data_IF_659350852587
#
_entry.id   IF_659350852587
#
_cell.length_a   1.000
_cell.length_b   1.000
_cell.length_c   1.000
_cell.angle_alpha   90.00
_cell.angle_beta   90.00
_cell.angle_gamma   90.00
#
_symmetry.space_group_name_H-M   'P 1'
#
loop_
_entity.id
_entity.type
_entity.pdbx_description
1 polymer ?
#
# COMPACT_ATOMS: atom_id res chain seq x y z
N UNK A 1 -22.19 -16.82 0.82
CA UNK A 1 -20.77 -17.62 0.11
C UNK A 1 -20.02 -16.80 0.57
N UNK A 2 -19.05 -16.76 1.16
CA UNK A 2 -18.17 -15.99 2.05
C UNK A 2 -16.62 -15.79 0.85
N UNK A 3 -17.10 -14.57 0.21
CA UNK A 3 -15.93 -14.27 -0.42
C UNK A 3 -14.68 -13.97 0.39
N UNK A 4 -14.02 -14.54 0.27
CA UNK A 4 -12.54 -14.45 0.94
C UNK A 4 -12.00 -13.28 -0.22
N UNK A 5 -12.04 -12.22 0.63
CA UNK A 5 -11.96 -11.30 -0.10
C UNK A 5 -10.00 -10.93 0.31
N UNK A 6 -9.14 -11.19 -0.50
CA UNK A 6 -7.95 -11.15 -0.28
C UNK A 6 -7.73 -9.53 -0.03
N UNK A 7 -6.52 -8.85 0.64
CA UNK A 7 -6.10 -8.25 0.47
C UNK A 7 -5.06 -7.64 -0.82
N UNK A 8 -5.54 -6.68 -1.64
CA UNK A 8 -5.43 -6.21 -2.98
C UNK A 8 -3.74 -5.63 -3.10
N UNK A 9 -2.09 -6.25 -2.99
CA UNK A 9 -1.30 -5.58 -2.85
C UNK A 9 -0.29 -4.99 -4.23
N UNK A 10 -0.51 -4.07 -4.36
CA UNK A 10 0.40 -3.52 -5.21
C UNK A 10 1.75 -3.10 -5.23
N UNK A 11 2.83 -3.84 -5.82
CA UNK A 11 4.08 -3.77 -5.78
C UNK A 11 4.76 -2.97 -7.10
N UNK A 12 5.39 -1.79 -6.24
CA UNK A 12 6.56 -1.36 -7.29
C UNK A 12 7.94 -1.18 -7.26
N UNK A 13 8.80 -1.07 -7.97
CA UNK A 13 10.21 -1.31 -8.08
C UNK A 13 11.00 -2.58 -7.82
N UNK A 14 11.59 -2.78 -6.52
CA UNK A 14 12.97 -3.33 -5.83
C UNK A 14 12.30 -4.96 -5.85
N UNK A 15 13.45 -5.86 -6.24
CA UNK A 15 13.44 -7.44 -5.29
C UNK A 15 12.86 -7.52 -4.11
N UNK A 16 13.21 -6.65 -3.06
CA UNK A 16 12.86 -6.58 -1.90
C UNK A 16 11.40 -6.33 -1.31
N UNK A 17 10.95 -5.14 -2.64
CA UNK A 17 9.53 -5.19 -1.85
C UNK A 17 8.26 -6.21 -2.76
N UNK A 18 8.85 -7.11 -3.95
CA UNK A 18 8.04 -7.78 -4.21
C UNK A 18 8.11 -9.17 -2.95
N UNK A 19 9.11 -9.26 -2.03
CA UNK A 19 9.36 -10.52 -0.84
C UNK A 19 8.58 -9.92 0.49
N UNK A 20 8.74 -8.29 0.36
CA UNK A 20 7.57 -7.71 1.76
C UNK A 20 6.17 -7.46 1.18
N UNK A 21 5.77 -8.15 0.04
CA UNK A 21 4.65 -8.06 0.08
C UNK A 21 3.80 -8.98 0.07
N UNK A 22 4.62 -9.98 -0.10
CA UNK A 22 4.15 -12.04 0.59
C UNK A 22 3.57 -11.34 2.13
N UNK A 23 4.88 -10.97 2.72
CA UNK A 23 4.79 -11.25 4.31
C UNK A 23 3.32 -10.16 4.79
N UNK A 24 3.45 -8.80 3.91
CA UNK A 24 2.38 -7.79 3.80
C UNK A 24 1.06 -8.53 3.68
N UNK A 25 0.75 -9.41 2.47
CA UNK A 25 -0.68 -10.12 2.62
C UNK A 25 -0.94 -11.01 3.50
N UNK A 26 -0.06 -12.09 4.38
CA UNK A 26 -0.07 -12.33 5.22
C UNK A 26 -0.84 -12.34 6.35
N UNK A 27 0.17 -11.15 6.85
CA UNK A 27 -0.02 -10.00 7.94
C UNK A 27 -1.70 -9.47 7.65
N UNK A 28 -1.90 -8.26 6.79
CA UNK A 28 -3.15 -8.00 6.52
C UNK A 28 -4.37 -9.44 6.44
N UNK A 29 -4.23 -10.59 5.72
CA UNK A 29 -5.12 -11.40 5.80
C UNK A 29 -5.19 -11.92 7.43
N UNK A 30 -4.67 -12.08 8.47
CA UNK A 30 -4.53 -12.20 10.36
C UNK A 30 -5.29 -11.73 10.20
N UNK A 31 -4.73 -10.10 9.82
CA UNK A 31 -5.68 -8.89 10.67
C UNK A 31 -7.21 -8.98 10.18
N UNK A 32 -7.63 -9.23 9.40
CA UNK A 32 -9.03 -9.42 8.86
C UNK A 32 -9.29 -8.47 7.86
N UNK A 33 -7.79 -7.64 7.61
CA UNK A 33 -8.13 -6.49 6.64
C UNK A 33 -8.17 -6.82 5.23
N UNK A 34 -8.88 -7.53 4.98
CA UNK A 34 -9.69 -8.26 3.50
C UNK A 34 -9.51 -7.45 2.29
N UNK A 35 -10.41 -6.24 2.57
CA UNK A 35 -11.33 -4.86 2.06
C UNK A 35 -9.94 -3.53 1.85
N UNK A 36 -8.89 -3.73 1.81
CA UNK A 36 -8.08 -3.02 1.37
C UNK A 36 -6.80 -3.08 0.40
N UNK A 37 -6.27 -2.00 -0.65
CA UNK A 37 -5.40 -1.69 -1.34
C UNK A 37 -4.17 -1.16 -1.07
N UNK A 38 -3.40 -2.13 -0.78
CA UNK A 38 -1.75 -1.60 -0.19
C UNK A 38 -1.10 -1.24 -1.56
N UNK A 39 -0.58 -0.16 -1.75
CA UNK A 39 0.47 0.54 -2.61
C UNK A 39 1.69 0.35 -1.98
N UNK A 40 3.00 -0.60 -1.99
CA UNK A 40 3.90 -0.46 -1.72
C UNK A 40 4.90 0.45 -3.44
N UNK A 41 5.43 1.28 -2.20
CA UNK A 41 5.95 1.97 -3.23
C UNK A 41 7.98 2.19 -3.06
N UNK A 42 8.05 2.30 -4.27
CA UNK A 42 9.92 2.27 -4.29
C UNK A 42 9.71 3.85 -4.62
N UNK A 43 11.35 4.13 -3.62
CA UNK A 43 12.47 5.17 -4.10
C UNK A 43 13.60 5.18 -5.05
N UNK A 44 13.90 3.66 -5.59
CA UNK A 44 14.70 3.26 -6.32
C UNK A 44 15.08 4.90 -7.73
N UNK A 45 13.98 4.51 -8.30
CA UNK A 45 13.69 5.24 -9.49
C UNK A 45 12.51 6.43 -9.64
N UNK A 46 12.85 7.54 -10.32
CA UNK A 46 11.61 7.99 -10.07
C UNK A 46 10.72 7.77 -10.64
N UNK A 47 10.44 6.87 -12.01
CA UNK A 47 9.58 6.10 -12.89
C UNK A 47 8.86 5.03 -11.82
N UNK A 48 9.54 4.08 -10.83
CA UNK A 48 8.53 3.33 -9.96
C UNK A 48 7.74 4.01 -9.44
N UNK A 49 8.08 5.51 -8.73
CA UNK A 49 7.31 6.48 -7.84
C UNK A 49 5.90 6.79 -8.77
N UNK A 50 6.44 7.12 -10.04
CA UNK A 50 5.16 7.69 -11.00
C UNK A 50 4.24 6.74 -10.95
N UNK A 51 4.99 5.19 -11.73
CA UNK A 51 4.11 4.13 -11.51
C UNK A 51 3.25 4.10 -10.39
N UNK A 52 3.48 3.69 -9.07
CA UNK A 52 2.90 3.69 -7.64
C UNK A 52 1.79 4.97 -7.99
N UNK A 53 1.98 6.03 -7.88
CA UNK A 53 0.87 7.09 -7.75
C UNK A 53 -0.28 7.11 -9.34
N UNK A 54 0.49 6.64 -10.43
CA UNK A 54 -0.29 6.44 -11.39
C UNK A 54 -1.17 5.24 -11.09
N UNK A 55 -1.16 3.59 -10.92
CA UNK A 55 -1.81 2.59 -10.50
C UNK A 55 -2.45 3.61 -8.83
N UNK A 56 -2.35 4.62 -8.33
CA UNK A 56 -3.01 4.77 -7.05
C UNK A 56 -4.42 5.56 -7.68
N UNK A 57 -3.97 6.32 -8.72
CA UNK A 57 -5.00 7.58 -9.43
C UNK A 57 -6.00 6.41 -10.43
N UNK A 58 -5.66 5.27 -10.75
CA UNK A 58 -6.34 3.99 -11.63
C UNK A 58 -7.51 3.73 -11.06
N UNK A 59 -6.77 2.98 -9.75
CA UNK A 59 -7.57 2.32 -8.44
C UNK A 59 -8.39 3.33 -7.61
N UNK A 60 -8.53 4.42 -7.43
CA UNK A 60 -9.38 5.24 -6.93
C UNK A 60 -10.58 5.61 -8.10
N UNK A 61 -10.17 5.63 -9.60
CA UNK A 61 -11.57 5.74 -10.69
C UNK A 61 -12.73 4.61 -10.34
N UNK A 62 -11.55 3.60 -10.16
CA UNK A 62 -12.01 1.81 -10.50
C UNK A 62 -12.68 1.57 -9.03
N UNK A 63 -12.30 1.48 -8.42
CA UNK A 63 -12.70 1.26 -6.77
C UNK A 63 -12.72 2.66 -5.77
N UNK A 64 -13.82 3.84 -6.18
CA UNK A 64 -14.26 4.78 -5.33
C UNK A 64 -13.79 4.74 -4.13
N UNK A 65 -14.81 3.46 -3.41
CA UNK A 65 -14.53 3.16 -1.85
C UNK A 65 -13.80 2.31 -1.49
N UNK A 66 -12.90 2.01 -1.96
CA UNK A 66 -11.84 1.08 -1.54
C UNK A 66 -11.28 1.99 -0.71
N UNK A 67 -10.48 1.45 0.54
CA UNK A 67 -9.47 2.27 1.44
C UNK A 67 -8.06 1.68 0.48
N UNK A 68 -7.82 2.73 0.10
CA UNK A 68 -6.51 2.68 -0.55
C UNK A 68 -4.94 3.55 0.90
N UNK A 69 -4.25 2.54 0.55
CA UNK A 69 -3.02 3.00 1.85
C UNK A 69 -1.39 2.61 1.15
N UNK A 70 -1.18 3.99 0.88
CA UNK A 70 0.45 3.89 0.78
C UNK A 70 1.37 3.39 1.65
N UNK A 71 2.62 2.94 1.12
CA UNK A 71 3.62 2.26 1.87
C UNK A 71 5.04 2.45 1.28
N UNK A 72 6.03 1.74 1.78
CA UNK A 72 7.67 1.77 1.14
C UNK A 72 8.08 2.67 1.01
N UNK A 73 9.49 2.72 0.38
CA UNK A 73 10.30 3.52 0.29
C UNK A 73 10.03 4.66 0.27
N UNK A 74 9.01 5.21 -0.78
CA UNK A 74 9.22 6.70 -1.45
C UNK A 74 8.07 7.14 -0.23
N UNK A 75 7.16 6.39 0.60
CA UNK A 75 6.23 7.00 1.09
C UNK A 75 7.10 7.47 2.63
N UNK A 76 8.12 6.56 3.16
CA UNK A 76 8.96 6.75 3.97
C UNK A 76 10.30 7.99 3.90
N UNK A 77 10.59 8.23 2.67
CA UNK A 77 11.66 9.84 2.20
C UNK A 77 10.31 10.69 2.71
N UNK A 78 9.48 10.84 1.82
CA UNK A 78 8.52 12.15 1.69
C UNK A 78 7.55 11.77 2.11
N UNK A 79 6.96 11.41 3.70
CA UNK A 79 5.85 11.06 3.69
C UNK A 79 4.71 12.49 3.34
N UNK A 80 4.88 13.38 3.46
CA UNK A 80 3.96 14.68 3.77
C UNK A 80 3.34 14.64 1.74
N UNK A 81 4.19 14.33 1.06
CA UNK A 81 3.84 14.35 -0.41
C UNK A 81 3.18 13.25 -0.81
N UNK A 82 3.38 12.10 0.09
CA UNK A 82 2.37 10.77 -0.04
C UNK A 82 0.95 11.22 0.73
N UNK A 83 0.72 11.57 1.85
CA UNK A 83 -0.21 12.07 2.67
C UNK A 83 -0.91 13.31 2.23
N UNK A 84 -0.53 14.24 0.88
CA UNK A 84 -1.27 14.70 0.84
C UNK A 84 -1.98 14.91 -0.75
N UNK A 85 -1.76 13.19 -1.02
CA UNK A 85 -2.62 12.44 -2.39
C UNK A 85 -4.17 12.48 -1.89
N UNK A 86 -5.25 13.12 -2.63
CA UNK A 86 -6.27 13.22 -2.32
C UNK A 86 -6.82 11.47 -2.76
N UNK A 87 -6.59 10.77 -3.57
CA UNK A 87 -6.52 9.28 -3.68
C UNK A 87 -6.13 8.20 -2.55
N UNK A 88 -5.43 8.84 -1.29
CA UNK A 88 -5.38 7.87 -0.89
C UNK A 88 -6.21 8.14 0.63
N UNK A 89 -6.37 7.06 1.52
CA UNK A 89 -7.06 6.87 2.93
C UNK A 89 -5.79 6.86 4.17
N UNK A 90 -4.38 7.23 3.77
CA UNK A 90 -3.46 7.02 4.78
C UNK A 90 -1.78 6.26 4.00
N UNK A 91 -1.01 6.61 4.93
CA UNK A 91 0.22 5.56 4.71
C UNK A 91 0.58 5.39 5.69
N UNK A 92 1.43 3.97 5.56
CA UNK A 92 2.03 3.01 6.70
C UNK A 92 3.85 3.45 6.16
N UNK A 93 4.02 3.26 7.65
CA UNK A 93 5.89 3.88 7.58
C UNK A 93 6.30 2.54 7.75
N UNK A 94 8.07 2.32 7.21
CA UNK A 94 8.45 1.11 6.66
C UNK A 94 8.16 0.05 8.00
N UNK A 95 8.55 0.42 9.24
CA UNK A 95 8.29 0.01 10.47
C UNK A 95 7.44 -0.59 10.42
N UNK A 96 6.37 -0.33 10.46
CA UNK A 96 5.08 -0.50 10.75
C UNK A 96 4.69 -1.87 9.53
N UNK A 97 4.88 -1.93 8.42
CA UNK A 97 4.83 -2.96 7.42
C UNK A 97 4.62 -4.33 8.10
N UNK A 98 5.53 -4.58 9.14
CA UNK A 98 5.73 -5.95 9.97
C UNK A 98 5.23 -5.78 11.05
N UNK A 99 4.49 -5.22 11.62
CA UNK A 99 3.65 -5.22 13.07
C UNK A 99 2.61 -4.89 12.85
N UNK A 100 1.57 -5.87 13.46
CA UNK A 100 0.50 -5.81 13.72
C UNK A 100 0.12 -4.78 14.61
N UNK A 101 -0.09 -3.38 14.03
CA UNK A 101 0.23 -2.38 15.32
C UNK A 101 -0.94 -1.77 15.24
N UNK A 102 -2.26 -1.85 16.37
CA UNK A 102 -3.03 -1.46 16.38
C UNK A 102 -3.42 -0.09 16.80
N UNK A 103 -3.84 0.41 15.90
CA UNK A 103 -3.88 1.94 15.77
C UNK A 103 -3.57 2.83 14.58
N UNK A 104 -2.60 2.16 13.30
CA UNK A 104 -2.63 3.14 12.66
C UNK A 104 -3.35 2.65 10.96
N UNK A 105 -4.40 1.66 11.21
CA UNK A 105 -5.50 1.72 10.20
C UNK A 105 -6.83 1.54 10.77
#
# INVERSE_FOLDING_TARGET
MSHQNRPDIRTFGCRINIWESEVMRNQAQAAGLNDVVVVNTCAVTAEAEKQARQEIRKIRRWKPDARIIATGCAVQIDPDSWASLPEIDGIIGNQDKLTSSPGLI
#
